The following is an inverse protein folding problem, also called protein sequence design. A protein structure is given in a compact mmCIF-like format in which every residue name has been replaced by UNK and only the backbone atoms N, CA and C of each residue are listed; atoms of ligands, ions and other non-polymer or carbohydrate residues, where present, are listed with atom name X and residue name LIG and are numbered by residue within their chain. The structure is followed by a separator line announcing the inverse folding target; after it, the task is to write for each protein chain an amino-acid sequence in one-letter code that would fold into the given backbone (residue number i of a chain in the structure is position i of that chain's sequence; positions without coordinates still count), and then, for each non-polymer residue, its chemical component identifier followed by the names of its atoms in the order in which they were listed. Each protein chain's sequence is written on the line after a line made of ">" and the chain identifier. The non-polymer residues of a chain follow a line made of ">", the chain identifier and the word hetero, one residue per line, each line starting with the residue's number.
data_IF_090838085573
#
_entry.id   IF_090838085573
#
_cell.length_a   1.000
_cell.length_b   1.000
_cell.length_c   1.000
_cell.angle_alpha   90.00
_cell.angle_beta   90.00
_cell.angle_gamma   90.00
#
_symmetry.space_group_name_H-M   'P 1'
#
loop_
_entity.id
_entity.type
_entity.pdbx_description
1 polymer ?
#
# COMPACT_ATOMS: atom_id res chain seq x y z
N UNK A 1 18.37 14.48 26.44
CA UNK A 1 18.17 13.79 27.13
C UNK A 1 16.79 13.86 27.63
N UNK A 2 15.82 14.07 26.92
CA UNK A 2 14.29 14.45 27.54
C UNK A 2 14.01 13.21 28.15
N UNK A 3 13.45 13.35 29.23
CA UNK A 3 12.98 12.29 30.28
C UNK A 3 11.16 11.99 28.92
N UNK A 4 11.84 10.78 28.75
CA UNK A 4 10.67 9.96 27.64
C UNK A 4 9.62 9.73 29.50
N UNK A 5 8.28 10.01 29.30
CA UNK A 5 7.70 9.60 29.92
C UNK A 5 7.06 8.29 29.55
N UNK A 6 7.10 7.87 31.18
CA UNK A 6 7.07 6.50 31.15
C UNK A 6 5.52 6.19 31.28
N UNK A 7 4.83 6.62 30.50
CA UNK A 7 3.26 6.89 30.42
C UNK A 7 2.42 5.82 29.69
N UNK A 8 2.20 4.87 30.12
CA UNK A 8 1.00 3.91 29.55
C UNK A 8 2.09 2.59 29.41
N UNK A 9 0.39 1.62 29.38
CA UNK A 9 0.62 0.21 29.64
C UNK A 9 0.78 -0.31 28.29
N UNK A 10 1.33 -1.95 27.30
CA UNK A 10 1.51 -2.01 26.42
C UNK A 10 0.19 -2.06 25.40
N UNK A 11 0.26 -1.57 24.18
CA UNK A 11 -1.00 -1.69 23.58
C UNK A 11 -1.83 -2.99 23.69
N UNK A 12 -0.87 -4.05 23.44
CA UNK A 12 -1.18 -5.08 22.79
C UNK A 12 -0.59 -6.22 23.98
N UNK A 13 -1.94 -6.10 25.09
CA UNK A 13 -2.80 -7.19 25.98
C UNK A 13 -3.31 -8.38 26.16
N UNK A 14 -2.97 -9.22 26.66
CA UNK A 14 -4.25 -10.32 27.03
C UNK A 14 -4.65 -10.92 25.87
N UNK A 15 -6.04 -10.99 26.08
CA UNK A 15 -6.94 -11.52 24.77
C UNK A 15 -6.79 -11.03 23.66
N UNK A 16 -6.15 -9.58 23.74
CA UNK A 16 -6.28 -8.87 22.29
C UNK A 16 -4.80 -9.52 21.90
N UNK A 17 -3.86 -9.61 22.90
CA UNK A 17 -2.53 -9.91 22.32
C UNK A 17 -2.65 -11.53 21.47
N UNK A 18 -3.30 -12.40 22.62
CA UNK A 18 -3.73 -13.42 22.04
C UNK A 18 -4.26 -13.65 20.40
N UNK A 19 -5.27 -12.93 20.04
CA UNK A 19 -6.27 -12.83 19.30
C UNK A 19 -5.44 -11.99 17.95
N UNK A 20 -5.09 -11.48 18.05
CA UNK A 20 -3.68 -10.20 17.01
C UNK A 20 -2.73 -11.57 16.39
N UNK A 21 -1.99 -11.88 17.84
CA UNK A 21 -0.75 -12.79 17.78
C UNK A 21 -1.34 -14.26 16.44
N UNK A 22 -2.12 -14.58 16.35
CA UNK A 22 -2.61 -15.95 15.81
C UNK A 22 -2.81 -15.29 14.34
N UNK A 23 -2.67 -14.11 14.00
CA UNK A 23 -2.69 -13.50 12.68
C UNK A 23 -1.76 -12.91 12.50
N UNK A 24 -0.59 -12.04 13.23
CA UNK A 24 0.33 -11.22 12.62
C UNK A 24 1.67 -11.99 13.84
N UNK A 25 2.81 -11.63 13.31
CA UNK A 25 4.13 -11.40 13.88
C UNK A 25 3.98 -10.72 14.05
N UNK A 26 3.84 -10.71 16.23
CA UNK A 26 4.02 -9.53 16.79
C UNK A 26 5.12 -9.19 17.25
N UNK A 27 5.60 -7.77 17.08
CA UNK A 27 7.16 -7.36 17.98
C UNK A 27 6.72 -6.58 19.22
N UNK A 28 7.11 -6.71 19.69
CA UNK A 28 7.36 -5.48 21.11
C UNK A 28 6.13 -4.83 21.29
N UNK A 29 5.37 -4.00 21.47
CA UNK A 29 4.15 -3.91 22.59
C UNK A 29 2.85 -3.30 21.86
N UNK A 30 3.67 -3.05 20.63
CA UNK A 30 2.15 -2.34 19.40
C UNK A 30 2.82 -2.45 18.12
N UNK A 31 3.92 -3.37 17.54
CA UNK A 31 4.12 -3.35 16.29
C UNK A 31 3.90 -5.06 15.49
N UNK A 32 3.84 -4.93 14.61
CA UNK A 32 3.75 -6.43 13.81
C UNK A 32 4.34 -6.64 12.36
N UNK A 33 4.63 -7.72 12.28
CA UNK A 33 4.91 -8.45 10.83
C UNK A 33 3.91 -9.49 10.01
N UNK A 34 4.15 -9.69 9.20
CA UNK A 34 3.03 -10.20 8.20
C UNK A 34 3.68 -10.76 6.92
N UNK A 35 3.43 -12.18 6.56
CA UNK A 35 4.04 -12.97 5.54
C UNK A 35 2.80 -12.77 4.23
N UNK A 36 2.85 -12.05 3.17
CA UNK A 36 1.72 -11.48 2.62
C UNK A 36 1.75 -12.41 1.14
N UNK A 37 0.07 -12.99 0.53
CA UNK A 37 0.00 -13.64 0.21
C UNK A 37 1.24 -13.56 -1.30
N UNK A 38 1.46 -12.42 -1.47
CA UNK A 38 2.15 -12.16 -2.99
C UNK A 38 3.83 -12.96 -2.89
N UNK A 39 4.17 -12.20 -1.62
CA UNK A 39 5.74 -13.08 -1.27
C UNK A 39 5.44 -14.42 -1.56
N UNK A 40 4.92 -14.70 -0.89
CA UNK A 40 4.32 -16.08 -0.94
C UNK A 40 4.24 -17.08 -2.62
N UNK A 41 3.67 -16.04 -3.48
CA UNK A 41 3.62 -16.24 -5.00
C UNK A 41 5.00 -16.37 -5.61
N UNK A 42 5.26 -14.81 -5.17
CA UNK A 42 6.89 -14.89 -5.95
C UNK A 42 8.09 -15.48 -5.67
N UNK A 43 8.06 -16.32 -4.10
CA UNK A 43 8.74 -17.28 -3.92
C UNK A 43 8.85 -18.29 -4.67
N UNK A 44 8.17 -18.67 -5.17
CA UNK A 44 7.06 -20.11 -6.29
C UNK A 44 7.26 -19.83 -7.55
N UNK A 45 7.60 -18.78 -7.91
CA UNK A 45 7.75 -18.47 -9.25
C UNK A 45 5.97 -17.86 -9.86
N UNK A 46 5.33 -17.96 -9.32
CA UNK A 46 3.86 -17.29 -10.03
C UNK A 46 3.20 -16.08 -9.51
N UNK A 47 4.16 -14.98 -10.14
CA UNK A 47 3.69 -13.99 -9.87
C UNK A 47 3.92 -13.24 -8.87
N UNK A 48 4.03 -11.57 -8.86
CA UNK A 48 4.08 -10.60 -7.60
C UNK A 48 2.99 -10.10 -7.49
N UNK A 49 3.08 -9.44 -6.94
CA UNK A 49 1.47 -8.30 -7.03
C UNK A 49 1.89 -7.08 -7.57
N UNK A 50 1.13 -6.21 -7.73
CA UNK A 50 0.99 -5.04 -8.76
C UNK A 50 2.23 -4.07 -8.21
N UNK A 51 2.70 -4.03 -7.47
CA UNK A 51 4.18 -3.13 -6.61
C UNK A 51 4.73 -3.61 -7.47
N UNK A 52 5.18 -5.35 -7.77
CA UNK A 52 6.45 -5.62 -8.95
C UNK A 52 5.94 -4.60 -10.28
N UNK A 53 4.55 -5.70 -11.08
CA UNK A 53 3.98 -4.74 -12.07
C UNK A 53 4.41 -3.10 -12.39
N UNK A 54 4.20 -2.20 -11.14
CA UNK A 54 4.18 -1.16 -11.32
C UNK A 54 5.57 -0.41 -10.60
N UNK A 55 6.37 -0.56 -10.40
CA UNK A 55 7.34 0.22 -9.10
C UNK A 55 8.61 -0.69 -8.91
N UNK A 56 8.50 -1.89 -9.88
CA UNK A 56 9.92 -2.80 -9.41
C UNK A 56 10.28 -3.48 -7.92
N UNK A 57 9.27 -3.59 -7.42
CA UNK A 57 9.19 -3.96 -6.21
C UNK A 57 9.18 -5.61 -5.57
N UNK A 58 9.83 -6.04 -6.03
CA UNK A 58 10.59 -7.27 -5.49
C UNK A 58 9.48 -7.98 -4.41
N UNK A 59 8.17 -9.05 -4.51
CA UNK A 59 7.45 -8.87 -3.36
C UNK A 59 8.02 -10.08 -2.68
N UNK A 60 8.64 -11.13 -3.18
CA UNK A 60 9.62 -11.98 -2.14
C UNK A 60 10.16 -10.78 -1.34
N UNK A 61 10.55 -10.27 -1.74
CA UNK A 61 11.85 -9.56 -0.96
C UNK A 61 11.15 -8.13 0.25
N UNK A 62 10.18 -7.89 -0.11
CA UNK A 62 8.94 -7.02 0.79
C UNK A 62 8.37 -7.43 1.96
N UNK A 63 9.28 -7.08 2.64
CA UNK A 63 8.35 -6.94 4.45
C UNK A 63 7.03 -5.91 4.99
N UNK A 64 6.02 -6.76 5.05
CA UNK A 64 4.82 -6.19 5.17
C UNK A 64 4.74 -5.60 6.69
N UNK A 65 4.66 -4.68 7.33
CA UNK A 65 5.09 -4.03 8.22
C UNK A 65 4.03 -3.36 8.85
N UNK A 66 3.99 -3.17 10.69
CA UNK A 66 3.59 -1.82 10.89
C UNK A 66 4.43 -1.55 12.10
N UNK A 67 4.57 -0.33 12.29
CA UNK A 67 4.96 0.26 13.66
C UNK A 67 3.98 0.16 14.75
N UNK A 68 2.32 0.54 14.39
CA UNK A 68 1.55 0.60 14.85
C UNK A 68 0.52 -0.23 14.27
N UNK A 69 0.06 -0.64 15.56
CA UNK A 69 -1.68 -1.92 15.20
C UNK A 69 -2.59 -0.52 15.60
N UNK A 70 -2.68 0.35 15.88
CA UNK A 70 -3.74 1.13 16.18
C UNK A 70 -3.95 2.17 14.80
N UNK A 71 -5.52 2.61 14.32
CA UNK A 71 -5.59 3.41 13.36
C UNK A 71 -6.88 4.12 13.89
N UNK A 72 -6.94 5.40 13.33
CA UNK A 72 -8.36 6.40 13.47
C UNK A 72 -9.19 6.30 12.74
N UNK A 73 -9.16 5.04 12.30
CA UNK A 73 -10.62 4.75 10.71
C UNK A 73 -11.02 3.39 11.21
N UNK A 74 -12.10 3.16 11.05
CA UNK A 74 -13.01 1.57 10.84
C UNK A 74 -13.10 1.21 9.66
N UNK A 75 -12.78 1.07 8.38
CA UNK A 75 -13.08 0.97 6.91
C UNK A 75 -13.97 0.36 7.06
N UNK A 76 -15.08 0.32 6.18
CA UNK A 76 -15.96 -0.96 6.05
C UNK A 76 -15.20 -2.23 4.88
N UNK A 77 -13.95 -2.07 4.61
CA UNK A 77 -13.80 -2.87 3.66
C UNK A 77 -12.48 -3.56 4.13
N UNK A 78 -12.05 -2.62 5.57
CA UNK A 78 -10.55 -3.03 6.01
C UNK A 78 -10.35 -4.36 6.29
N UNK A 79 -9.52 -5.56 6.36
CA UNK A 79 -8.84 -7.01 6.13
C UNK A 79 -8.69 -6.79 8.02
N UNK A 80 -8.46 -5.76 8.94
CA UNK A 80 -7.84 -6.43 10.11
C UNK A 80 -9.28 -6.71 11.10
N UNK A 81 -8.77 -6.99 12.29
CA UNK A 81 -9.70 -7.58 12.75
C UNK A 81 -10.40 -6.58 14.06
N UNK A 82 -11.52 -6.56 14.58
CA UNK A 82 -12.49 -5.71 14.96
C UNK A 82 -11.80 -5.30 16.39
N UNK A 83 -10.50 -6.30 16.86
CA UNK A 83 -9.86 -6.21 17.59
C UNK A 83 -8.67 -5.05 17.96
N UNK A 84 -8.39 -5.09 16.61
CA UNK A 84 -7.48 -3.82 16.75
C UNK A 84 -7.61 -2.33 16.83
N UNK A 85 -6.59 -1.62 17.48
CA UNK A 85 -6.77 -0.97 18.47
C UNK A 85 -6.96 0.11 17.52
N UNK A 86 -8.29 1.06 17.92
CA UNK A 86 -8.33 2.18 17.26
C UNK A 86 -7.93 3.74 18.23
N UNK A 87 -7.69 4.85 17.82
CA UNK A 87 -7.19 5.85 18.85
C UNK A 87 -6.83 7.00 17.34
N UNK A 88 -7.13 8.62 18.76
CA UNK A 88 -6.63 9.82 18.00
C UNK A 88 -5.91 10.12 18.31
N UNK A 89 -5.30 9.30 19.03
CA UNK A 89 -3.57 10.06 19.68
C UNK A 89 -2.62 8.59 20.13
N UNK A 90 -1.28 8.75 19.82
CA UNK A 90 -0.59 7.86 20.55
C UNK A 90 -1.41 8.46 22.88
N UNK A 91 -0.87 6.76 23.44
CA UNK A 91 -1.48 6.74 24.68
C UNK A 91 -0.80 5.42 25.29
N UNK A 92 0.01 4.96 24.69
CA UNK A 92 0.43 2.98 25.18
C UNK A 92 2.60 3.50 25.23
N UNK A 93 2.47 2.73 25.84
CA UNK A 93 4.01 2.51 25.85
C UNK A 93 4.95 2.88 24.27
N UNK A 94 6.09 2.97 24.36
CA UNK A 94 6.89 3.13 22.64
C UNK A 94 7.73 2.47 23.35
N UNK A 95 7.78 1.55 22.17
CA UNK A 95 9.06 0.44 21.88
C UNK A 95 10.26 1.51 21.43
N UNK A 96 11.53 1.74 21.31
CA UNK A 96 12.45 2.12 20.58
C UNK A 96 12.41 1.67 18.99
N UNK A 97 13.00 2.89 18.30
CA UNK A 97 12.90 2.08 16.45
C UNK A 97 13.82 1.28 16.54
N UNK A 98 14.74 1.02 17.02
CA UNK A 98 16.29 -0.20 16.41
C UNK A 98 15.73 -1.38 17.14
N UNK A 99 14.64 -1.37 18.60
CA UNK A 99 14.39 -2.72 18.63
C UNK A 99 13.22 -3.16 18.10
N UNK A 100 12.50 -2.32 17.54
CA UNK A 100 11.23 -2.47 16.50
C UNK A 100 11.92 -3.08 15.05
N UNK A 101 12.50 -2.87 14.57
CA UNK A 101 13.16 -2.91 12.85
C UNK A 101 13.92 -4.15 13.17
N UNK A 102 14.33 -4.55 14.26
CA UNK A 102 15.43 -5.70 14.79
C UNK A 102 14.23 -6.63 14.99
N UNK A 103 13.43 -6.31 15.95
CA UNK A 103 12.36 -7.76 15.94
C UNK A 103 11.45 -7.70 14.66
N UNK A 104 11.28 -7.03 13.93
CA UNK A 104 10.93 -7.47 12.51
C UNK A 104 11.29 -7.99 11.56
N UNK A 105 12.30 -7.46 11.36
CA UNK A 105 13.85 -8.46 10.57
C UNK A 105 13.68 -10.00 11.24
N UNK A 106 13.92 -9.92 12.13
CA UNK A 106 13.69 -11.40 13.00
C UNK A 106 12.61 -12.01 12.96
N UNK A 107 11.22 -11.53 13.17
CA UNK A 107 10.04 -12.43 12.85
C UNK A 107 9.76 -12.36 11.39
N UNK A 108 10.37 -11.82 10.45
CA UNK A 108 10.35 -11.55 8.88
C UNK A 108 11.12 -13.15 8.92
N UNK A 109 12.34 -13.32 9.11
CA UNK A 109 13.08 -14.34 8.62
C UNK A 109 12.43 -15.66 9.06
N UNK A 110 11.85 -15.78 10.31
CA UNK A 110 11.22 -17.01 10.91
C UNK A 110 9.99 -17.43 10.12
N UNK A 111 9.19 -16.21 9.80
CA UNK A 111 8.04 -16.48 9.31
C UNK A 111 8.40 -16.87 7.54
N UNK A 112 9.84 -16.22 7.04
CA UNK A 112 10.06 -17.12 5.75
C UNK A 112 10.73 -18.35 5.45
N UNK A 113 11.19 -18.84 6.91
CA UNK A 113 11.93 -20.09 7.36
C UNK A 113 10.60 -21.10 7.30
N UNK A 114 9.39 -20.48 7.33
CA UNK A 114 8.36 -21.40 7.77
C UNK A 114 7.81 -22.38 6.85
N UNK A 115 8.04 -21.32 5.56
CA UNK A 115 7.51 -21.74 3.87
C UNK A 115 8.69 -22.64 3.38
N UNK A 116 9.98 -22.87 3.93
CA UNK A 116 10.88 -23.59 3.48
C UNK A 116 9.74 -25.25 3.49
N UNK A 117 10.46 -25.54 2.04
CA UNK A 117 9.96 -27.28 1.93
C UNK A 117 8.41 -27.24 1.47
N UNK A 118 8.18 -25.54 1.57
CA UNK A 118 6.72 -25.58 0.17
C UNK A 118 6.78 -26.37 -1.11
N UNK A 119 5.68 -26.87 -1.60
CA UNK A 119 5.94 -26.99 -3.40
C UNK A 119 6.17 -25.81 -3.94
N UNK A 120 7.16 -26.16 -4.58
CA UNK A 120 7.42 -24.94 -5.75
C UNK A 120 8.88 -23.73 -5.15
N UNK A 121 8.45 -23.38 -3.77
CA UNK A 121 9.44 -22.43 -3.07
C UNK A 121 11.35 -22.64 -3.82
N UNK A 122 12.04 -22.11 -4.05
CA UNK A 122 12.99 -22.06 -4.67
C UNK A 122 13.91 -22.04 -3.45
N UNK A 123 15.44 -22.54 -3.52
CA UNK A 123 16.20 -22.24 -2.57
C UNK A 123 16.64 -20.78 -2.62
N UNK A 124 17.06 -20.47 -3.99
CA UNK A 124 17.23 -18.87 -4.15
C UNK A 124 16.09 -18.21 -3.63
N UNK A 125 14.59 -17.91 -4.35
CA UNK A 125 14.06 -17.58 -3.49
C UNK A 125 13.74 -17.41 -2.25
N UNK A 126 14.06 -18.57 -1.71
CA UNK A 126 14.01 -18.05 0.40
C UNK A 126 15.19 -17.44 0.35
N UNK A 127 16.15 -17.37 -0.14
CA UNK A 127 17.28 -17.08 0.30
C UNK A 127 17.26 -15.38 0.45
N UNK A 128 16.95 -14.95 -0.84
CA UNK A 128 16.81 -13.90 -1.41
C UNK A 128 15.44 -13.08 -0.51
N UNK A 129 14.47 -13.77 0.02
CA UNK A 129 13.08 -13.53 0.93
C UNK A 129 13.79 -13.38 2.36
N UNK A 130 14.86 -13.69 2.81
CA UNK A 130 15.48 -14.16 3.44
C UNK A 130 15.88 -12.45 4.31
N UNK A 131 16.35 -11.87 3.32
CA UNK A 131 16.84 -10.84 3.18
C UNK A 131 15.56 -9.27 2.70
N UNK A 132 15.04 -9.08 3.29
CA UNK A 132 14.02 -7.83 2.39
C UNK A 132 15.11 -6.61 2.56
N UNK A 133 14.22 -6.07 0.90
CA UNK A 133 15.05 -4.62 0.75
C UNK A 133 14.14 -3.90 0.94
N UNK A 134 13.11 -4.10 0.71
CA UNK A 134 11.50 -3.31 1.12
C UNK A 134 10.61 -3.68 2.28
N UNK A 135 9.85 -2.13 2.66
CA UNK A 135 9.42 -2.35 3.92
C UNK A 135 7.79 -1.50 2.91
N UNK A 136 6.55 -2.22 3.57
CA UNK A 136 5.70 -1.88 3.38
C UNK A 136 4.72 -1.39 4.48
N UNK A 137 4.68 -0.14 4.87
CA UNK A 137 3.89 -0.01 5.89
C UNK A 137 2.83 0.08 5.50
N UNK A 138 1.98 -0.86 5.47
CA UNK A 138 0.69 -0.97 4.86
C UNK A 138 -0.22 -2.38 5.68
N UNK A 139 0.25 -2.90 6.98
CA UNK A 139 -0.31 -4.08 7.13
C UNK A 139 -1.35 -3.66 7.85
N UNK A 140 -1.59 -3.21 9.11
CA UNK A 140 -2.83 -2.66 9.61
C UNK A 140 -2.60 -1.27 10.53
N UNK A 141 -3.74 -0.82 11.40
CA UNK A 141 -3.22 0.28 11.82
C UNK A 141 -2.88 1.98 11.36
N UNK A 142 -2.06 2.57 11.78
CA UNK A 142 -1.73 4.02 10.93
C UNK A 142 -0.22 3.82 11.61
N UNK A 143 0.56 3.54 10.23
CA UNK A 143 2.60 4.25 10.95
C UNK A 143 2.43 5.26 11.24
N UNK A 144 2.30 6.59 10.55
CA UNK A 144 2.78 7.96 11.46
C UNK A 144 2.00 8.48 12.65
N UNK A 145 0.84 7.31 13.20
CA UNK A 145 0.32 7.22 14.63
C UNK A 145 1.86 6.78 15.93
N UNK A 146 2.74 6.34 15.03
CA UNK A 146 4.05 5.85 16.05
C UNK A 146 4.90 7.28 16.10
N UNK A 147 4.82 7.83 17.52
CA UNK A 147 5.66 8.92 17.98
C UNK A 147 7.08 9.19 17.21
N UNK A 148 8.00 8.04 17.17
CA UNK A 148 9.35 8.01 16.42
C UNK A 148 8.73 7.30 15.18
N UNK A 149 8.31 7.67 14.17
CA UNK A 149 8.07 7.39 13.04
C UNK A 149 9.31 7.75 11.92
N UNK A 150 9.06 8.90 12.33
CA UNK A 150 10.98 9.24 11.27
C UNK A 150 12.30 8.64 12.04
N UNK A 151 12.37 8.26 12.88
CA UNK A 151 13.38 7.47 13.55
C UNK A 151 13.40 6.31 13.39
N UNK A 152 12.07 5.67 13.06
CA UNK A 152 11.74 4.39 12.63
C UNK A 152 11.97 4.59 10.86
N UNK A 153 12.01 4.77 10.10
CA UNK A 153 12.20 5.36 8.92
C UNK A 153 13.54 5.72 8.45
N UNK A 154 14.31 5.97 9.51
CA UNK A 154 15.64 6.40 9.17
C UNK A 154 16.87 5.14 9.55
N UNK A 155 15.84 4.30 10.52
CA UNK A 155 16.52 2.86 11.29
C UNK A 155 16.61 1.94 9.65
N UNK A 156 15.33 1.71 9.07
CA UNK A 156 14.88 0.73 7.81
C UNK A 156 16.11 1.17 6.81
N UNK A 157 16.09 2.64 6.68
CA UNK A 157 16.90 3.14 5.29
C UNK A 157 18.58 3.11 5.65
N UNK A 158 18.77 3.01 6.89
CA UNK A 158 20.61 2.69 7.39
C UNK A 158 20.47 1.17 7.22
N UNK A 159 19.60 0.15 6.78
CA UNK A 159 19.62 -1.01 6.85
C UNK A 159 19.89 -1.41 5.07
N UNK A 160 19.48 -0.54 4.44
CA UNK A 160 18.95 -0.03 2.63
C UNK A 160 18.05 -1.10 2.43
N UNK A 161 17.11 -0.62 3.42
CA UNK A 161 15.39 -1.33 2.82
C UNK A 161 14.32 0.05 2.79
N UNK A 162 13.99 0.25 1.62
CA UNK A 162 13.00 1.10 1.20
C UNK A 162 11.39 1.18 2.01
N UNK A 163 11.26 2.43 1.76
CA UNK A 163 9.75 2.38 2.70
C UNK A 163 8.82 2.49 1.70
N UNK A 164 7.70 1.92 2.17
CA UNK A 164 6.47 2.27 1.04
C UNK A 164 5.56 2.42 2.39
N UNK A 165 5.16 4.28 2.25
CA UNK A 165 4.44 4.03 3.58
C UNK A 165 2.90 4.97 3.12
N UNK A 166 1.97 3.58 3.26
CA UNK A 166 -0.02 4.18 3.32
C UNK A 166 -0.39 4.85 4.79
N UNK A 167 -0.88 6.04 4.55
CA UNK A 167 -1.06 6.68 5.32
C UNK A 167 -2.82 7.08 4.91
N UNK A 168 -4.15 7.36 6.05
CA UNK A 168 -5.22 7.61 6.07
C UNK A 168 -5.73 9.12 5.54
N UNK A 169 -4.74 10.46 6.26
CA UNK A 169 -5.32 11.00 5.97
C UNK A 169 -5.55 11.78 7.25
N UNK A 170 -5.65 11.55 8.46
CA UNK A 170 -6.41 11.63 9.78
C UNK A 170 -5.41 12.49 10.42
N UNK A 171 -3.67 12.36 10.06
CA UNK A 171 -2.40 12.68 10.78
C UNK A 171 -2.07 13.76 9.88
N UNK A 172 -2.24 15.05 9.68
CA UNK A 172 -1.97 15.79 8.53
C UNK A 172 -0.21 16.24 9.52
N UNK A 173 -0.73 17.03 10.81
CA UNK A 173 0.59 17.34 11.12
C UNK A 173 2.10 16.47 11.14
N UNK A 174 1.74 14.91 11.55
CA UNK A 174 2.80 13.49 11.48
C UNK A 174 3.18 13.60 9.95
N UNK A 175 2.16 13.58 8.97
CA UNK A 175 2.40 13.60 7.69
C UNK A 175 3.33 14.80 7.13
N UNK A 176 2.80 15.95 7.43
CA UNK A 176 4.10 17.11 7.17
C UNK A 176 5.52 16.93 7.44
N UNK A 177 5.69 16.26 8.65
CA UNK A 177 6.92 16.50 9.10
C UNK A 177 7.21 15.05 9.15
N UNK A 178 7.14 13.99 8.30
CA UNK A 178 7.35 13.16 7.91
C UNK A 178 8.71 13.24 6.80
N UNK A 179 9.72 12.20 7.17
CA UNK A 179 10.98 12.96 6.53
C UNK A 179 10.69 11.70 5.25
N UNK A 180 11.34 12.07 3.97
CA UNK A 180 11.33 11.51 2.55
C UNK A 180 11.31 9.71 3.01
N UNK A 181 10.31 9.10 2.12
CA UNK A 181 9.83 7.74 1.98
C UNK A 181 10.17 7.49 0.80
N UNK A 182 10.40 6.21 0.11
CA UNK A 182 10.65 5.55 -1.01
C UNK A 182 9.44 5.97 -1.67
N UNK A 183 8.44 5.79 -1.19
CA UNK A 183 7.13 5.96 -1.90
C UNK A 183 5.76 6.40 -0.90
N UNK A 184 5.31 7.65 -0.82
CA UNK A 184 3.98 8.00 0.03
C UNK A 184 3.01 7.77 -0.32
N UNK A 185 2.27 7.26 0.44
CA UNK A 185 1.03 7.28 0.02
C UNK A 185 -0.35 7.79 0.65
N UNK A 186 -1.06 8.22 -0.02
CA UNK A 186 -2.59 8.57 0.88
C UNK A 186 -3.68 7.97 -0.15
N UNK A 187 -4.44 7.09 1.07
CA UNK A 187 -5.47 6.12 1.04
C UNK A 187 -6.69 7.98 0.87
N UNK A 188 -7.53 7.59 -0.81
CA UNK A 188 -8.74 8.27 -1.28
C UNK A 188 -9.92 7.51 -1.37
N UNK A 189 -10.10 6.87 -0.34
CA UNK A 189 -11.39 6.11 -0.30
C UNK A 189 -12.70 6.11 -0.83
N UNK A 190 -12.69 7.65 -0.52
CA UNK A 190 -13.80 8.16 -0.77
C UNK A 190 -13.79 9.79 -1.53
N UNK A 191 -14.83 10.07 -2.93
CA UNK A 191 -14.57 11.32 -3.22
C UNK A 191 -15.51 12.67 -2.40
N UNK A 192 -16.07 12.02 -1.50
CA UNK A 192 -16.80 13.15 -0.50
C UNK A 192 -17.21 13.15 0.71
N UNK A 193 -17.62 14.33 1.68
CA UNK A 193 -17.46 13.92 3.25
C UNK A 193 -18.46 12.37 3.72
N UNK A 194 -19.44 12.60 2.87
CA UNK A 194 -19.94 11.83 3.53
C UNK A 194 -20.29 9.79 3.21
N UNK A 195 -19.46 10.28 1.86
CA UNK A 195 -19.07 8.66 1.55
C UNK A 195 -18.02 8.36 2.20
N UNK A 196 -17.00 9.15 2.71
CA UNK A 196 -15.51 8.96 3.92
C UNK A 196 -16.43 8.01 4.87
N UNK A 197 -17.67 8.90 5.36
CA UNK A 197 -17.83 8.93 6.73
C UNK A 197 -18.27 7.12 6.90
N UNK A 198 -19.14 6.81 5.89
CA UNK A 198 -19.75 5.71 5.52
C UNK A 198 -18.54 4.70 5.49
N UNK A 199 -17.37 5.00 4.31
CA UNK A 199 -16.33 3.49 3.98
C UNK A 199 -15.57 3.28 5.12
N UNK A 200 -14.81 4.70 5.50
CA UNK A 200 -13.72 5.20 6.58
C UNK A 200 -14.02 4.73 8.36
N UNK A 201 -15.25 5.38 7.93
CA UNK A 201 -15.75 5.38 9.42
C UNK A 201 -14.57 5.79 10.32
N UNK A 202 -13.95 6.79 10.23
CA UNK A 202 -12.99 8.01 11.09
C UNK A 202 -13.86 8.63 12.15
N UNK A 203 -12.84 8.28 13.48
CA UNK A 203 -13.09 8.43 14.58
C UNK A 203 -13.02 10.08 14.98
N UNK A 204 -12.35 10.86 14.03
CA UNK A 204 -12.00 12.17 14.12
C UNK A 204 -13.60 12.91 13.82
N UNK A 205 -13.90 13.41 14.77
CA UNK A 205 -15.31 14.89 14.48
C UNK A 205 -14.76 15.45 13.25
N UNK A 206 -13.38 16.19 12.99
CA UNK A 206 -13.20 16.91 11.90
C UNK A 206 -12.77 16.23 10.86
N UNK A 207 -12.55 14.72 11.11
CA UNK A 207 -11.66 14.16 9.82
C UNK A 207 -11.95 14.12 8.23
N UNK A 208 -12.71 15.08 7.90
CA UNK A 208 -12.54 15.60 6.34
C UNK A 208 -11.71 16.39 6.46
N UNK A 209 -11.89 17.76 7.18
CA UNK A 209 -10.80 18.51 7.39
C UNK A 209 -9.33 18.52 7.14
N UNK A 210 -8.97 17.54 8.08
CA UNK A 210 -7.61 16.35 8.59
C UNK A 210 -7.19 16.05 7.05
N UNK A 211 -8.34 15.41 6.05
CA UNK A 211 -7.92 14.99 5.07
C UNK A 211 -8.13 15.46 3.97
N UNK A 212 -8.51 16.97 3.72
CA UNK A 212 -7.93 17.50 3.36
C UNK A 212 -6.71 18.55 3.39
N UNK A 213 -6.37 18.63 4.45
CA UNK A 213 -5.04 18.75 4.96
C UNK A 213 -3.93 18.51 4.57
N UNK A 214 -4.29 16.61 5.03
CA UNK A 214 -3.34 16.21 4.31
C UNK A 214 -3.28 15.80 2.75
N UNK A 215 -4.39 16.11 2.01
CA UNK A 215 -4.13 16.18 0.71
C UNK A 215 -3.16 17.64 0.19
N UNK A 216 -3.56 18.96 1.05
CA UNK A 216 -2.49 19.86 1.01
C UNK A 216 -0.98 19.34 0.90
N UNK A 217 -0.85 18.55 2.10
CA UNK A 217 0.39 18.05 2.93
C UNK A 217 1.11 17.09 1.66
N UNK A 218 0.75 16.49 1.19
CA UNK A 218 0.75 15.64 -0.29
C UNK A 218 1.50 16.22 -1.55
N UNK A 219 0.63 17.58 -1.95
CA UNK A 219 1.14 18.23 -2.88
C UNK A 219 2.60 19.12 -2.84
N UNK A 220 3.12 19.42 -1.07
CA UNK A 220 4.05 19.76 -0.83
C UNK A 220 5.31 18.69 -0.54
N UNK A 221 4.99 17.34 -1.01
CA UNK A 221 6.02 16.69 -0.51
C UNK A 221 6.72 16.13 -1.66
N UNK A 222 8.26 16.13 -1.98
CA UNK A 222 9.15 16.08 -3.03
C UNK A 222 9.20 14.80 -3.89
N UNK A 223 9.11 13.74 -2.94
CA UNK A 223 9.72 12.41 -3.15
C UNK A 223 8.02 11.57 -4.20
N UNK A 224 8.24 10.77 -4.38
CA UNK A 224 6.86 9.98 -4.95
C UNK A 224 6.03 9.61 -4.15
N UNK A 225 4.80 10.53 -4.55
CA UNK A 225 3.19 10.07 -3.90
C UNK A 225 2.40 9.30 -4.76
N UNK A 226 1.94 9.01 -4.18
CA UNK A 226 0.55 8.00 -4.48
C UNK A 226 -0.49 8.33 -4.02
N UNK A 227 -1.94 8.67 -4.87
CA UNK A 227 -3.26 8.65 -4.14
C UNK A 227 -3.65 7.19 -4.16
N UNK A 228 -3.64 6.10 -3.15
CA UNK A 228 -4.74 4.91 -3.52
C UNK A 228 -6.13 5.18 -3.74
N UNK A 229 -6.80 4.33 -4.55
CA UNK A 229 -8.43 4.66 -4.10
C UNK A 229 -9.29 3.17 -3.84
N UNK A 230 -9.53 2.70 -2.90
CA UNK A 230 -10.28 1.22 -3.14
C UNK A 230 -11.45 1.05 -3.95
N UNK A 231 -11.55 0.77 -4.83
CA UNK A 231 -13.31 0.91 -5.80
C UNK A 231 -14.14 -0.52 -5.69
N UNK A 232 -15.21 0.48 -5.38
CA UNK A 232 -15.64 -0.24 -4.44
C UNK A 232 -17.34 -0.25 -5.30
N UNK A 233 -17.77 -0.85 -6.26
CA UNK A 233 -19.29 -0.79 -6.92
C UNK A 233 -20.01 -0.50 -5.83
N UNK A 234 -20.94 0.82 -6.76
CA UNK A 234 -22.13 1.09 -6.16
C UNK A 234 -21.82 1.81 -4.60
N UNK A 235 -20.62 2.40 -4.37
CA UNK A 235 -20.33 3.47 -3.49
C UNK A 235 -19.52 4.83 -3.84
N UNK A 236 -17.95 4.06 -4.79
CA UNK A 236 -17.26 5.43 -5.02
C UNK A 236 -16.76 5.25 -6.41
N UNK A 237 -17.36 4.67 -7.17
CA UNK A 237 -17.16 4.40 -8.97
C UNK A 237 -18.08 4.61 -9.96
N UNK A 238 -19.34 5.13 -9.54
CA UNK A 238 -20.14 5.72 -10.21
C UNK A 238 -19.45 7.08 -11.15
N UNK A 239 -20.08 6.86 -12.25
CA UNK A 239 -20.27 8.65 -13.52
C UNK A 239 -20.14 9.65 -12.50
N UNK A 240 -21.41 9.78 -11.48
CA UNK A 240 -21.35 11.21 -10.89
C UNK A 240 -20.28 11.17 -10.01
N UNK A 241 -19.77 9.82 -9.15
CA UNK A 241 -18.35 10.19 -8.43
C UNK A 241 -17.25 10.96 -9.13
N UNK A 242 -16.88 10.90 -10.49
CA UNK A 242 -15.92 11.18 -11.06
C UNK A 242 -15.92 12.41 -11.17
N UNK A 243 -16.34 13.58 -11.28
CA UNK A 243 -16.44 15.21 -11.02
C UNK A 243 -16.15 15.58 -9.62
N UNK A 244 -16.58 14.86 -8.54
CA UNK A 244 -16.50 14.74 -7.03
C UNK A 244 -14.76 15.31 -6.32
N UNK A 245 -13.75 14.03 -7.42
CA UNK A 245 -12.17 13.87 -7.03
C UNK A 245 -12.03 14.84 -7.31
N UNK A 246 -12.17 15.92 -8.38
CA UNK A 246 -11.34 17.07 -8.94
C UNK A 246 -11.11 17.77 -7.98
N UNK A 247 -11.15 18.34 -7.04
CA UNK A 247 -10.97 18.89 -6.11
C UNK A 247 -9.45 18.64 -5.32
N UNK A 248 -9.70 17.07 -5.05
CA UNK A 248 -8.93 16.44 -4.33
C UNK A 248 -7.36 16.18 -4.99
N UNK A 249 -7.68 15.80 -6.41
CA UNK A 249 -7.03 15.95 -7.41
C UNK A 249 -6.13 17.25 -8.14
N UNK A 250 -6.49 18.10 -8.10
CA UNK A 250 -6.37 19.40 -8.21
C UNK A 250 -5.55 19.74 -7.18
N UNK A 251 -5.61 19.75 -5.86
CA UNK A 251 -5.27 20.12 -4.96
C UNK A 251 -3.73 19.21 -4.65
N UNK A 252 -3.92 18.02 -4.89
CA UNK A 252 -3.04 17.03 -4.11
C UNK A 252 -2.04 16.74 -5.51
N UNK A 253 -2.29 16.49 -6.57
CA UNK A 253 -1.45 16.28 -7.82
C UNK A 253 -0.31 15.20 -7.16
N UNK A 254 -0.70 13.90 -6.95
CA UNK A 254 -0.26 13.03 -6.83
C UNK A 254 0.45 12.50 -8.08
N UNK A 255 2.04 12.06 -8.06
CA UNK A 255 2.64 11.54 -8.95
C UNK A 255 2.02 10.54 -9.84
N UNK A 256 1.32 9.59 -8.88
CA UNK A 256 0.55 8.64 -9.66
C UNK A 256 -0.97 7.96 -8.36
N UNK A 257 -1.96 7.81 -9.38
CA UNK A 257 -3.22 7.57 -9.07
C UNK A 257 -3.17 5.84 -9.06
N UNK A 258 -3.67 5.12 -8.00
CA UNK A 258 -3.77 3.28 -7.78
C UNK A 258 -5.01 3.36 -7.80
N UNK A 259 -6.07 3.06 -8.45
CA UNK A 259 -7.24 2.27 -9.15
C UNK A 259 -6.89 1.15 -8.43
N UNK A 260 -7.18 0.21 -7.08
CA UNK A 260 -7.40 -0.69 -6.18
C UNK A 260 -8.87 -1.29 -6.19
N UNK A 261 -9.25 -2.86 -6.98
CA UNK A 261 -10.16 -3.37 -7.09
C UNK A 261 -10.29 -3.81 -5.54
N UNK A 262 -11.38 -3.27 -4.74
CA UNK A 262 -11.93 -3.92 -3.27
C UNK A 262 -11.47 -5.59 -3.42
N UNK A 263 -10.46 -5.91 -2.58
CA UNK A 263 -10.43 -7.30 -2.03
C UNK A 263 -11.23 -7.89 -0.42
N UNK A 264 -12.21 -8.68 -1.50
CA UNK A 264 -13.01 -9.42 -0.91
C UNK A 264 -12.13 -10.07 0.49
N UNK A 265 -12.12 -9.13 1.49
CA UNK A 265 -12.16 -9.88 2.93
C UNK A 265 -12.58 -9.81 4.54
N UNK A 266 -14.05 -10.69 3.95
CA UNK A 266 -15.17 -10.23 4.43
C UNK A 266 -15.37 -11.29 5.64
N UNK A 267 -14.46 -11.97 6.09
CA UNK A 267 -14.12 -13.05 7.49
C UNK A 267 -13.48 -12.67 7.90
N UNK A 268 -12.92 -11.54 8.44
CA UNK A 268 -12.39 -10.73 9.44
C UNK A 268 -13.44 -9.27 10.01
N UNK A 269 -13.86 -9.20 9.38
CA UNK A 269 -14.89 -7.90 9.68
C UNK A 269 -16.37 -8.20 9.39
N UNK A 270 -16.57 -8.67 10.60
CA UNK A 270 -18.27 -9.28 11.03
C UNK A 270 -19.23 -7.72 10.96
N UNK A 271 -18.52 -6.50 10.43
CA UNK A 271 -19.22 -5.46 10.32
C UNK A 271 -19.17 -4.54 8.87
N UNK A 272 -18.67 -5.29 8.18
CA UNK A 272 -19.16 -4.98 6.69
C UNK A 272 -20.36 -5.19 6.10
N UNK A 273 -20.37 -4.28 5.59
CA UNK A 273 -21.70 -3.94 4.85
C UNK A 273 -21.84 -4.42 3.29
N UNK A 274 -20.25 -4.81 2.69
CA UNK A 274 -20.15 -5.15 1.27
C UNK A 274 -20.37 -6.32 1.39
N UNK A 275 -20.80 -6.78 -0.49
CA UNK A 275 -21.09 -8.00 -0.78
C UNK A 275 -19.73 -8.08 -1.67
N UNK A 276 -20.08 -9.79 -2.56
CA UNK A 276 -19.67 -10.09 -3.57
C UNK A 276 -19.65 -9.01 -4.70
N UNK A 277 -21.02 -8.45 -4.81
CA UNK A 277 -21.54 -7.56 -6.03
C UNK A 277 -21.29 -6.10 -5.77
N UNK A 278 -20.36 -5.95 -5.16
CA UNK A 278 -19.06 -4.62 -4.40
C UNK A 278 -18.05 -4.46 -5.05
N UNK A 279 -17.59 -5.77 -6.05
CA UNK A 279 -16.24 -5.89 -5.94
C UNK A 279 -16.41 -5.56 -7.58
N UNK A 280 -15.90 -4.55 -8.36
CA UNK A 280 -16.01 -4.00 -9.59
C UNK A 280 -15.40 -5.81 -10.24
N UNK A 281 -15.85 -5.28 -11.25
CA UNK A 281 -15.14 -6.55 -12.67
C UNK A 281 -13.65 -5.69 -12.75
N UNK A 282 -12.91 -6.67 -13.37
CA UNK A 282 -11.95 -5.69 -14.27
C UNK A 282 -12.12 -5.02 -15.48
N UNK A 283 -13.23 -5.27 -16.38
CA UNK A 283 -13.70 -4.17 -17.19
C UNK A 283 -14.56 -3.14 -16.49
N UNK A 284 -15.08 -3.01 -15.49
CA UNK A 284 -15.50 -1.96 -15.21
C UNK A 284 -14.19 -1.33 -14.55
N UNK A 285 -13.63 -1.89 -14.07
CA UNK A 285 -12.80 -1.18 -13.50
C UNK A 285 -11.51 -0.08 -14.66
N UNK A 286 -11.58 -1.12 -15.29
CA UNK A 286 -10.85 -0.04 -16.97
C UNK A 286 -11.55 1.01 -17.43
N UNK A 287 -12.83 0.58 -17.63
CA UNK A 287 -13.54 1.71 -17.96
C UNK A 287 -13.45 2.99 -17.17
N UNK A 288 -13.51 2.51 -16.10
CA UNK A 288 -13.80 3.73 -14.71
C UNK A 288 -12.53 4.70 -15.06
N UNK A 289 -11.09 3.71 -14.95
CA UNK A 289 -10.00 4.51 -14.67
C UNK A 289 -9.56 5.33 -16.21
N UNK A 290 -10.12 5.09 -17.54
CA UNK A 290 -10.20 5.71 -18.75
C UNK A 290 -11.21 7.08 -18.77
N UNK A 291 -12.50 6.63 -18.22
CA UNK A 291 -13.07 8.14 -17.71
C UNK A 291 -12.61 8.64 -16.68
N UNK A 292 -11.54 8.56 -15.65
CA UNK A 292 -11.27 9.52 -14.98
C UNK A 292 -10.25 10.18 -15.54
N UNK A 293 -9.81 9.71 -16.38
CA UNK A 293 -8.29 10.01 -16.78
C UNK A 293 -9.37 11.37 -18.04
N UNK A 294 -10.28 10.98 -18.73
CA UNK A 294 -10.92 12.11 -19.47
C UNK A 294 -11.84 13.34 -18.98
N UNK A 295 -12.41 12.77 -18.10
CA UNK A 295 -13.63 13.75 -17.02
C UNK A 295 -12.58 14.59 -16.31
N UNK A 296 -11.63 13.87 -15.94
CA UNK A 296 -11.18 15.22 -14.58
C UNK A 296 -9.60 15.81 -14.97
N UNK A 297 -8.98 15.20 -15.87
CA UNK A 297 -7.97 15.70 -16.64
C UNK A 297 -8.03 16.33 -18.09
N UNK A 298 -8.68 16.09 -18.94
CA UNK A 298 -8.98 15.87 -20.32
C UNK A 298 -8.33 15.13 -21.05
N UNK A 299 -7.52 14.08 -20.63
CA UNK A 299 -6.48 13.78 -20.93
C UNK A 299 -5.28 13.73 -21.16
N UNK A 300 -5.12 15.03 -20.35
CA UNK A 300 -3.88 15.68 -20.50
C UNK A 300 -2.61 15.54 -19.64
N UNK A 301 -3.11 15.53 -18.40
CA UNK A 301 -2.20 15.58 -17.36
C UNK A 301 -1.95 14.34 -16.89
N UNK A 302 -2.89 12.83 -16.72
CA UNK A 302 -2.68 11.70 -16.57
C UNK A 302 -3.07 10.96 -17.70
N UNK A 303 -2.25 9.46 -17.49
CA UNK A 303 -2.86 8.28 -18.69
C UNK A 303 -2.54 7.21 -17.97
N UNK A 304 -3.32 5.99 -18.28
CA UNK A 304 -3.07 4.57 -17.90
C UNK A 304 -1.70 4.44 -18.40
N UNK A 305 -0.77 3.88 -16.89
CA UNK A 305 0.91 3.30 -17.08
C UNK A 305 0.88 2.04 -17.24
N UNK A 306 -0.10 1.65 -16.43
CA UNK A 306 0.10 0.39 -16.33
C UNK A 306 -0.80 -0.66 -15.70
N UNK A 307 -1.30 -2.01 -15.92
CA UNK A 307 -2.13 -2.40 -15.40
C UNK A 307 -1.79 -3.43 -14.77
N UNK A 308 -2.50 -4.23 -13.73
CA UNK A 308 -2.21 -6.00 -13.02
C UNK A 308 -3.48 -6.79 -13.18
N UNK A 309 -3.94 -6.86 -13.68
CA UNK A 309 -5.48 -7.88 -14.12
C UNK A 309 -5.34 -8.60 -12.92
N UNK A 310 -4.37 -9.53 -12.35
CA UNK A 310 -4.15 -10.23 -11.56
C UNK A 310 -4.23 -9.98 -9.90
N UNK A 311 -3.98 -8.82 -9.69
CA UNK A 311 -4.44 -8.33 -8.65
C UNK A 311 -5.27 -6.98 -8.85
N UNK A 312 -6.10 -7.09 -9.52
CA UNK A 312 -7.44 -6.04 -10.02
C UNK A 312 -6.62 -4.37 -9.66
N UNK A 313 -5.38 -3.98 -10.26
CA UNK A 313 -5.25 -2.77 -10.02
C UNK A 313 -4.50 -2.15 -11.16
N UNK A 314 -5.00 -0.74 -11.45
CA UNK A 314 -4.54 0.11 -12.71
C UNK A 314 -3.69 1.24 -11.88
N UNK A 315 -2.59 1.72 -12.50
CA UNK A 315 -1.91 2.60 -12.39
C UNK A 315 -2.51 3.83 -13.37
N UNK A 316 -2.42 5.03 -12.77
CA UNK A 316 -2.50 6.24 -13.59
C UNK A 316 -1.27 7.08 -13.26
N UNK A 317 -0.53 7.67 -14.33
CA UNK A 317 0.58 8.09 -14.17
C UNK A 317 0.69 9.32 -14.83
N UNK A 318 1.59 10.73 -13.96
CA UNK A 318 1.50 11.76 -14.50
C UNK A 318 2.47 11.85 -15.63
N UNK A 319 1.81 12.37 -16.98
CA UNK A 319 2.79 12.54 -18.16
C UNK A 319 4.22 12.44 -18.24
N UNK A 320 4.39 13.56 -17.30
CA UNK A 320 5.43 13.80 -17.23
C UNK A 320 7.01 12.60 -16.95
N UNK A 321 5.87 11.44 -16.59
CA UNK A 321 6.96 10.09 -16.29
C UNK A 321 6.86 9.55 -18.05
N UNK A 322 6.32 9.78 -18.31
CA UNK A 322 6.75 9.49 -20.10
C UNK A 322 7.65 9.82 -20.89
N UNK A 323 9.34 9.53 -20.61
CA UNK A 323 10.35 10.10 -21.43
C UNK A 323 10.46 9.51 -22.46
N UNK A 324 10.33 10.19 -23.49
CA UNK A 324 10.79 10.02 -24.73
C UNK A 324 9.97 8.88 -25.02
N UNK A 325 8.69 8.87 -25.26
CA UNK A 325 7.54 7.97 -25.34
C UNK A 325 7.40 7.03 -24.32
N UNK A 326 8.62 6.45 -23.58
CA UNK A 326 8.81 5.12 -22.62
C UNK A 326 8.66 5.70 -21.26
N UNK A 327 7.44 4.97 -20.02
CA UNK A 327 6.68 5.51 -19.09
C UNK A 327 8.43 4.83 -18.20
N UNK A 328 8.19 5.81 -17.08
CA UNK A 328 9.44 5.47 -16.41
C UNK A 328 8.94 5.44 -14.69
N UNK A 329 8.01 4.60 -14.68
CA UNK A 329 7.52 4.12 -13.37
C UNK A 329 8.10 3.60 -12.02
N UNK A 330 8.76 2.52 -12.53
CA UNK A 330 10.03 1.88 -11.66
C UNK A 330 10.92 2.75 -11.22
N UNK A 331 11.22 2.19 -9.97
CA UNK A 331 12.23 3.04 -8.77
C UNK A 331 13.60 2.40 -8.72
N UNK A 332 14.78 3.20 -8.92
CA UNK A 332 15.84 3.23 -8.42
C UNK A 332 15.80 3.31 -7.15
N UNK A 333 15.93 2.09 -6.62
CA UNK A 333 16.37 1.96 -5.30
C UNK A 333 17.94 2.18 -5.14
N UNK A 334 18.53 1.76 -5.27
CA UNK A 334 19.98 1.95 -5.10
C UNK A 334 20.25 4.06 -4.87
N UNK A 335 19.71 4.46 -5.96
CA UNK A 335 19.95 5.96 -5.87
C UNK A 335 19.30 6.24 -4.93
N UNK A 336 17.38 5.71 -4.60
CA UNK A 336 17.45 6.70 -3.81
C UNK A 336 18.00 6.09 -2.06
N UNK A 337 18.23 5.11 -1.86
CA UNK A 337 19.05 4.86 -0.60
C UNK A 337 20.17 5.50 -0.76
N UNK A 338 21.18 5.83 -1.07
CA UNK A 338 22.41 6.39 -1.34
C UNK A 338 21.90 7.85 -0.97
N UNK A 339 21.12 8.40 -1.78
CA UNK A 339 20.29 10.09 -1.18
C UNK A 339 20.05 10.19 0.50
N UNK A 340 19.09 8.98 0.68
CA UNK A 340 17.81 9.36 1.90
C UNK A 340 18.50 9.48 3.18
N UNK A 341 19.88 9.27 3.18
CA UNK A 341 20.89 9.24 4.29
C UNK A 341 22.05 10.42 4.41
N UNK A 342 22.29 10.36 3.63
CA UNK A 342 22.79 12.19 3.79
C UNK A 342 21.87 13.59 3.61
N UNK A 343 22.44 14.24 4.82
CA UNK A 343 21.59 15.15 5.11
C UNK A 343 21.37 16.11 4.11
N UNK A 344 22.53 16.64 3.24
CA UNK A 344 22.38 17.23 1.83
C UNK A 344 21.86 16.77 0.69
N UNK A 345 21.61 15.44 0.36
CA UNK A 345 21.10 14.97 -0.58
C UNK A 345 19.98 14.78 -0.42
N UNK A 346 19.28 13.77 0.78
CA UNK A 346 17.73 13.79 1.12
C UNK A 346 17.22 15.33 1.10
N UNK A 347 17.76 16.41 1.08
CA UNK A 347 17.04 17.84 0.84
C UNK A 347 16.79 17.98 -0.54
N UNK A 348 17.12 16.90 -1.24
CA UNK A 348 17.09 16.93 -2.77
C UNK A 348 16.39 15.90 -3.62
N UNK A 349 15.67 14.98 -2.43
CA UNK A 349 15.24 13.78 -2.98
C UNK A 349 13.71 14.69 -3.70
N UNK A 350 13.76 14.28 -5.31
CA UNK A 350 12.61 14.57 -6.05
C UNK A 350 12.34 13.03 -6.62
N UNK A 351 10.78 13.34 -7.06
CA UNK A 351 10.24 12.14 -7.47
C UNK A 351 11.00 11.67 -9.09
N UNK A 352 10.83 12.34 -9.47
CA UNK A 352 12.09 12.49 -11.20
C UNK A 352 13.17 12.02 -10.90
N UNK A 353 14.53 11.96 -9.65
CA UNK A 353 15.79 11.78 -9.38
C UNK A 353 15.57 10.29 -9.46
N UNK A 354 14.87 9.59 -9.49
CA UNK A 354 15.09 8.00 -9.19
C UNK A 354 14.27 6.92 -9.77
N UNK A 355 14.21 6.85 -11.27
CA UNK A 355 13.23 6.68 -12.05
C UNK A 355 13.96 5.65 -12.85
N UNK A 356 13.32 4.18 -13.14
CA UNK A 356 13.78 3.64 -14.18
C UNK A 356 12.75 3.06 -14.87
N UNK A 357 12.83 2.57 -16.11
CA UNK A 357 12.45 2.46 -17.45
C UNK A 357 10.92 1.28 -17.03
N UNK A 358 9.69 1.63 -17.49
CA UNK A 358 9.35 0.69 -17.45
C UNK A 358 9.07 -0.71 -17.96
N UNK A 359 8.97 -1.88 -17.36
CA UNK A 359 8.87 -3.08 -18.41
C UNK A 359 7.65 -2.78 -19.50
N UNK A 360 8.15 -3.79 -20.87
CA UNK A 360 7.28 -3.63 -21.70
C UNK A 360 6.54 -4.36 -21.27
N UNK A 361 6.27 -5.99 -21.03
CA UNK A 361 5.13 -6.61 -20.18
C UNK A 361 4.71 -6.00 -19.65
N UNK A 362 4.67 -4.81 -19.05
CA UNK A 362 3.55 -3.98 -17.43
C UNK A 362 3.12 -3.10 -18.20
N UNK A 363 3.11 -2.85 -19.56
CA UNK A 363 2.33 -1.68 -20.46
C UNK A 363 1.05 -2.28 -20.62
N UNK A 364 0.22 -1.57 -20.48
CA UNK A 364 -1.42 -1.42 -21.25
C UNK A 364 -1.64 -2.24 -22.19
N UNK A 365 -0.56 -2.35 -23.44
CA UNK A 365 -0.32 -3.50 -24.34
C UNK A 365 -0.42 -4.42 -24.06
N UNK A 366 0.50 -5.13 -23.03
CA UNK A 366 0.90 -6.34 -22.86
C UNK A 366 -0.14 -7.47 -22.88
N UNK A 367 0.22 -8.27 -23.36
CA UNK A 367 -0.52 -9.72 -23.72
C UNK A 367 -1.08 -10.53 -22.45
N UNK A 368 -0.15 -10.29 -21.71
CA UNK A 368 0.29 -10.75 -19.81
C UNK A 368 -0.74 -9.56 -19.30
N UNK A 369 -1.79 -8.33 -19.77
CA UNK A 369 -2.22 -7.17 -18.86
C UNK A 369 -1.03 -7.36 -17.41
N UNK A 370 -0.14 -7.23 -17.57
CA UNK A 370 1.02 -6.60 -16.39
C UNK A 370 1.46 -7.95 -15.69
N UNK A 371 1.02 -9.27 -16.14
CA UNK A 371 1.62 -10.19 -15.32
C UNK A 371 2.90 -10.44 -15.89
N UNK A 372 4.11 -10.70 -14.93
CA UNK A 372 5.75 -11.07 -15.47
C UNK A 372 6.14 -12.20 -16.10
N UNK A 373 6.34 -12.09 -17.30
CA UNK A 373 6.38 -13.46 -18.29
C UNK A 373 7.14 -14.22 -18.01
N UNK A 374 8.13 -13.94 -17.09
CA UNK A 374 9.12 -14.71 -16.31
C UNK A 374 8.60 -15.72 -15.35
N UNK A 375 7.20 -15.29 -14.84
CA UNK A 375 6.27 -16.06 -13.51
C UNK A 375 5.50 -17.26 -14.76
N UNK A 376 5.27 -17.83 -13.39
CA UNK A 376 3.78 -19.22 -14.04
C UNK A 376 2.20 -18.76 -13.41
N UNK A 377 1.86 -18.04 -14.27
CA UNK A 377 0.64 -17.82 -13.67
C UNK A 377 -0.11 -18.79 -13.69
N UNK A 378 -0.68 -19.13 -11.67
CA UNK A 378 -1.19 -20.28 -11.47
C UNK A 378 -2.92 -19.84 -10.90
N UNK A 379 -3.53 -20.58 -11.60
CA UNK A 379 -5.14 -20.74 -11.90
C UNK A 379 -5.27 -21.97 -10.71
N UNK A 380 -6.32 -21.64 -10.38
CA UNK A 380 -7.32 -22.71 -8.84
C UNK A 380 -7.38 -23.53 -9.82
N UNK A 381 -7.25 -25.06 -9.10
CA UNK A 381 -8.67 -26.07 -10.04
C UNK A 381 -9.86 -25.46 -9.75
N UNK A 382 -10.19 -24.58 -9.11
CA UNK A 382 -12.15 -24.51 -8.95
C UNK A 382 -12.04 -23.27 -9.78
N UNK A 383 -11.21 -22.02 -10.17
CA UNK A 383 -11.19 -21.20 -11.38
C UNK A 383 -11.08 -21.88 -12.49
N UNK A 384 -10.37 -22.42 -12.75
CA UNK A 384 -10.36 -23.59 -14.11
C UNK A 384 -11.41 -24.09 -14.64
N UNK A 385 -12.06 -24.76 -13.59
CA UNK A 385 -13.71 -25.30 -13.44
C UNK A 385 -14.57 -24.49 -14.38
N UNK A 386 -14.84 -23.37 -12.98
CA UNK A 386 -15.26 -21.62 -13.26
C UNK A 386 -15.40 -21.09 -15.06
N UNK A 387 -13.84 -21.13 -15.42
CA UNK A 387 -13.33 -20.90 -16.57
C UNK A 387 -13.88 -21.68 -17.60
N UNK A 388 -13.75 -22.95 -17.27
CA UNK A 388 -14.20 -23.55 -18.46
C UNK A 388 -15.90 -24.15 -18.49
N UNK A 389 -16.81 -23.42 -17.38
CA UNK A 389 -17.90 -23.59 -17.74
C UNK A 389 -18.57 -21.98 -18.20
N UNK A 390 -17.77 -21.41 -18.93
CA UNK A 390 -18.16 -20.57 -18.93
C UNK A 390 -18.32 -20.16 -21.10
N UNK A 391 -19.30 -20.07 -21.51
CA UNK A 391 -19.21 -19.69 -22.78
C UNK A 391 -18.94 -19.17 -23.46
N UNK A 392 -18.63 -19.61 -24.37
CA UNK A 392 -17.19 -19.18 -25.47
C UNK A 392 -17.86 -17.35 -26.11
N UNK A 393 -16.80 -16.54 -25.76
CA UNK A 393 -18.09 -15.04 -26.03
C UNK A 393 -18.36 -14.20 -24.36
N UNK A 394 -18.34 -14.37 -23.02
CA UNK A 394 -17.92 -13.85 -21.76
C UNK A 394 -16.74 -13.94 -21.00
N UNK A 395 -15.57 -12.75 -21.93
CA UNK A 395 -15.14 -13.43 -20.81
C UNK A 395 -14.94 -11.64 -19.93
#
# INVERSE_FOLDING_TARGET
>A
MSTIEKAGRPMLLGKRRETLGSMYSLVGSHSAVKLCRWQKSMMRGRGGCYKWTMYGIESHRCMEATPSMACANKCVFCWRLNTNPTATKWRWQVDEPQIIVEGMLSSHKALVSGVRGMPGVTEKGLEEAMNPRHCALSLVGEAVLYPYVNDFLHVLHGKGISTFLVNNGQFPDALKELRPVTQLYLSVDAPNKETMKFLDRPVFPDYWDRFNQSVVNMSEKKERTVFRLTMINGFNMSEENIPEYQGIFETGRPNFIELKRLTPAFSGNTRTVLRIKNVPSWEQLKAYAKRLCEVIFDGKEYEVATLHEHSGCILLAQKRFKINGIWHTWIDFEHFNAMVLDPILSARIVADGYLRPTPSWALPESEGEGFDPAQTRHVTAKRQKYLASKPAGEE
#
